data_IF_803277347425
#
_entry.id   IF_803277347425
#
_cell.length_a   1.000
_cell.length_b   1.000
_cell.length_c   1.000
_cell.angle_alpha   90.00
_cell.angle_beta   90.00
_cell.angle_gamma   90.00
#
_symmetry.space_group_name_H-M   'P 1'
#
loop_
_entity.id
_entity.type
_entity.pdbx_description
1 polymer ?
#
# COMPACT_ATOMS: atom_id res chain seq x y z
N UNK A 1 8.41 9.51 -4.80
CA UNK A 1 7.02 8.63 -3.80
C UNK A 1 6.08 8.77 -3.69
N UNK A 2 4.77 9.15 -4.38
CA UNK A 2 3.45 9.66 -4.54
C UNK A 2 2.58 8.26 -3.70
N UNK A 3 2.43 8.91 -2.31
CA UNK A 3 1.17 8.17 -1.72
C UNK A 3 -0.16 7.96 -1.97
N UNK A 4 -1.12 7.70 -1.89
CA UNK A 4 -2.81 7.92 -2.60
C UNK A 4 -3.70 7.59 -1.32
N UNK A 5 -4.03 8.10 -0.77
CA UNK A 5 -4.99 7.76 0.27
C UNK A 5 -6.52 9.08 0.95
N UNK A 6 -7.57 8.33 1.07
CA UNK A 6 -8.74 9.10 1.23
C UNK A 6 -9.01 9.80 2.45
N UNK A 7 -7.72 9.17 3.46
CA UNK A 7 -7.44 9.86 4.40
C UNK A 7 -6.16 10.66 4.93
N UNK A 8 -6.88 12.01 4.68
CA UNK A 8 -5.53 13.03 5.11
C UNK A 8 -4.58 12.56 6.21
N UNK A 9 -4.89 12.12 7.40
CA UNK A 9 -4.42 11.96 8.75
C UNK A 9 -3.31 10.85 8.28
N UNK A 10 -3.24 10.49 6.86
CA UNK A 10 -1.87 9.52 6.61
C UNK A 10 -0.69 9.99 5.55
N UNK A 11 -0.66 11.32 5.47
CA UNK A 11 -0.17 12.23 5.02
C UNK A 11 1.54 12.27 5.81
N UNK A 12 0.98 12.77 7.09
CA UNK A 12 2.16 12.88 7.92
C UNK A 12 2.95 11.56 7.95
N UNK A 13 1.96 10.07 8.29
CA UNK A 13 2.82 9.01 8.32
C UNK A 13 3.14 8.66 6.98
N UNK A 14 2.91 9.28 5.92
CA UNK A 14 3.36 8.29 4.79
C UNK A 14 4.79 9.26 4.59
N UNK A 15 4.87 10.73 5.20
CA UNK A 15 6.16 11.75 4.54
C UNK A 15 7.27 11.04 5.82
N UNK A 16 6.68 10.54 7.08
CA UNK A 16 8.09 9.50 7.98
C UNK A 16 8.49 8.48 7.28
N UNK A 17 8.01 8.27 6.22
CA UNK A 17 8.09 6.96 5.93
C UNK A 17 9.27 7.19 4.45
N UNK A 18 8.91 8.40 3.89
CA UNK A 18 10.12 8.76 2.71
C UNK A 18 8.93 8.84 1.78
N UNK A 19 7.73 8.92 1.50
CA UNK A 19 6.67 9.69 0.67
C UNK A 19 6.66 11.16 0.74
N UNK A 20 7.26 11.50 -0.80
CA UNK A 20 7.45 13.12 -1.22
C UNK A 20 5.82 13.78 -1.56
N UNK A 21 5.28 12.98 -1.84
CA UNK A 21 3.67 13.55 -2.84
C UNK A 21 2.44 12.45 -1.68
N UNK A 22 1.59 13.70 -1.52
CA UNK A 22 0.55 12.97 -1.47
C UNK A 22 -0.43 13.36 -1.58
N UNK A 23 -1.20 12.38 -2.83
CA UNK A 23 -2.58 12.98 -3.52
C UNK A 23 -4.33 11.86 -3.03
N UNK A 24 -5.29 13.24 -2.20
CA UNK A 24 -5.88 12.57 -2.14
C UNK A 24 -7.14 12.55 -2.92
N UNK A 25 -7.93 11.35 -3.20
CA UNK A 25 -8.54 11.21 -4.50
C UNK A 25 -9.92 12.38 -4.52
N UNK A 26 -9.96 12.76 -3.22
CA UNK A 26 -11.44 13.70 -3.25
C UNK A 26 -11.39 14.86 -3.85
N UNK A 27 -9.91 15.33 -3.70
CA UNK A 27 -9.58 16.80 -3.82
C UNK A 27 -8.96 16.65 -4.97
N UNK A 28 -8.88 15.56 -6.00
CA UNK A 28 -8.55 15.49 -7.68
C UNK A 28 -10.42 16.23 -8.38
N UNK A 29 -9.87 17.01 -9.46
CA UNK A 29 -10.94 16.97 -9.89
C UNK A 29 -10.69 16.34 -11.25
N UNK A 30 -11.89 15.87 -11.56
CA UNK A 30 -11.60 15.03 -12.78
C UNK A 30 -11.09 14.00 -12.71
N UNK A 31 -10.33 13.39 -13.94
CA UNK A 31 -9.35 11.58 -13.54
C UNK A 31 -8.39 11.51 -12.73
N UNK A 32 -8.28 10.53 -11.80
CA UNK A 32 -7.64 10.34 -10.78
C UNK A 32 -6.25 9.81 -11.51
N UNK A 33 -6.63 8.86 -12.46
CA UNK A 33 -5.48 8.10 -13.58
C UNK A 33 -4.50 9.19 -13.62
N UNK A 34 -5.26 9.72 -14.90
CA UNK A 34 -4.60 11.13 -15.77
C UNK A 34 -4.26 12.16 -14.21
N UNK A 35 -4.25 12.63 -13.04
CA UNK A 35 -3.63 13.44 -12.30
C UNK A 35 -2.28 12.72 -12.45
N UNK A 36 -2.25 11.36 -11.85
CA UNK A 36 -1.24 10.41 -11.11
C UNK A 36 -0.29 10.08 -12.55
N UNK A 37 -0.68 10.00 -13.59
CA UNK A 37 0.15 9.98 -14.89
C UNK A 37 1.12 10.85 -15.10
N UNK A 38 -0.15 12.47 -14.98
CA UNK A 38 0.75 13.55 -15.47
C UNK A 38 1.50 14.13 -13.88
N UNK A 39 1.41 13.84 -12.67
CA UNK A 39 2.09 14.00 -11.69
C UNK A 39 3.32 13.54 -11.71
N UNK A 40 3.70 12.29 -12.39
CA UNK A 40 4.83 11.03 -12.92
C UNK A 40 5.23 11.17 -13.88
N UNK A 41 4.64 12.82 -15.10
CA UNK A 41 5.61 12.51 -16.38
C UNK A 41 5.27 11.35 -17.00
N UNK A 42 4.30 10.81 -17.17
CA UNK A 42 3.86 9.36 -18.03
C UNK A 42 3.03 8.22 -17.15
N UNK A 43 3.18 8.64 -15.98
CA UNK A 43 3.05 7.03 -15.26
C UNK A 43 4.59 6.59 -14.28
N UNK A 44 4.30 6.07 -13.07
CA UNK A 44 5.21 5.31 -12.29
C UNK A 44 5.42 4.39 -12.67
N UNK A 45 6.69 4.15 -13.00
CA UNK A 45 7.52 2.84 -12.72
C UNK A 45 7.06 1.78 -12.50
N UNK A 46 6.81 2.04 -10.87
CA UNK A 46 6.31 0.61 -10.31
C UNK A 46 4.68 1.79 -9.31
N UNK A 47 3.49 0.70 -9.35
CA UNK A 47 2.64 1.38 -8.59
C UNK A 47 1.78 -0.44 -7.39
N UNK A 48 1.85 0.51 -6.66
CA UNK A 48 1.40 -1.19 -5.43
C UNK A 48 0.24 -0.58 -5.02
N UNK A 49 -0.74 -1.63 -5.08
CA UNK A 49 -2.38 -1.73 -4.53
C UNK A 49 -1.76 -2.18 -2.74
N UNK A 50 -2.34 -1.53 -1.71
CA UNK A 50 -2.27 -2.17 -0.23
C UNK A 50 -3.47 -1.87 0.26
N UNK A 51 -4.55 -1.73 -0.57
CA UNK A 51 -5.81 -1.21 0.18
C UNK A 51 -6.82 -2.98 0.04
N UNK A 52 -6.79 -3.48 -1.16
CA UNK A 52 -7.99 -4.54 -1.49
C UNK A 52 -9.03 -4.32 -1.94
N UNK A 53 -8.74 -3.03 -2.44
CA UNK A 53 -10.21 -2.34 -3.18
C UNK A 53 -9.93 -2.76 -4.63
N UNK A 54 -10.84 -3.71 -5.60
CA UNK A 54 -10.62 -3.56 -7.31
C UNK A 54 -10.44 -2.85 -7.98
N UNK A 55 -11.74 -1.66 -7.74
CA UNK A 55 -11.20 -0.16 -8.36
C UNK A 55 -10.03 0.79 -7.61
N UNK A 56 -9.61 0.05 -6.41
CA UNK A 56 -7.96 0.78 -6.53
C UNK A 56 -7.11 0.02 -7.20
N UNK A 57 -7.12 -1.35 -7.48
CA UNK A 57 -6.13 -2.65 -8.01
C UNK A 57 -6.11 -1.85 -9.38
N UNK A 58 -7.18 -1.56 -10.49
CA UNK A 58 -7.55 -1.31 -11.93
C UNK A 58 -6.40 0.06 -11.71
N UNK A 59 -6.69 1.25 -10.91
CA UNK A 59 -6.08 2.78 -10.75
C UNK A 59 -4.88 2.74 -10.75
N UNK A 60 -4.20 1.76 -10.07
CA UNK A 60 -2.91 1.10 -9.93
C UNK A 60 -2.37 1.36 -11.15
N UNK A 61 -2.71 0.13 -11.61
CA UNK A 61 -2.76 -0.61 -12.94
C UNK A 61 -2.10 0.64 -13.65
N UNK A 62 -3.56 1.31 -14.05
CA UNK A 62 -4.03 2.06 -15.33
C UNK A 62 -2.96 4.09 -15.00
N UNK A 63 -2.16 3.79 -13.73
CA UNK A 63 -1.97 5.10 -13.31
C UNK A 63 -0.22 4.53 -13.67
N UNK A 64 0.37 3.22 -13.76
CA UNK A 64 1.45 2.85 -14.57
C UNK A 64 2.29 3.55 -15.66
N UNK A 65 3.20 3.71 -15.85
CA UNK A 65 4.09 3.91 -16.77
C UNK A 65 3.78 3.39 -18.06
N UNK A 66 3.39 3.98 -19.67
CA UNK A 66 3.14 3.20 -20.14
C UNK A 66 4.60 2.45 -21.39
N UNK A 67 4.45 1.44 -21.40
CA UNK A 67 6.08 0.71 -22.22
C UNK A 67 6.50 -0.42 -20.66
N UNK A 68 6.86 -0.24 -20.01
CA UNK A 68 7.59 -0.90 -18.92
C UNK A 68 6.97 -0.75 -17.16
N UNK A 69 5.96 0.12 -17.10
CA UNK A 69 5.52 0.29 -15.87
C UNK A 69 4.77 -1.43 -15.36
N UNK A 70 5.18 -1.12 -14.07
CA UNK A 70 5.07 -2.73 -13.51
C UNK A 70 3.24 -2.61 -11.69
N UNK A 71 2.47 -3.10 -11.70
CA UNK A 71 1.57 -2.86 -10.57
C UNK A 71 1.44 -3.86 -9.66
N UNK A 72 1.41 -3.77 -8.92
CA UNK A 72 2.25 -5.23 -7.70
C UNK A 72 0.64 -4.83 -6.76
N UNK A 73 -0.50 -6.41 -6.55
CA UNK A 73 -1.39 -6.10 -6.12
C UNK A 73 -0.50 -6.42 -4.49
N UNK A 74 -1.07 -5.90 -3.31
CA UNK A 74 -0.69 -6.53 -2.61
C UNK A 74 -1.35 -6.70 -1.56
N UNK A 75 -3.28 -5.62 -1.64
CA UNK A 75 -4.10 -6.16 -1.07
C UNK A 75 -5.24 -7.20 -1.19
N UNK A 76 -5.61 -7.72 -0.36
CA UNK A 76 -6.59 -8.52 -0.28
C UNK A 76 -7.53 -8.29 -0.58
N UNK A 77 -8.55 -8.57 -1.72
CA UNK A 77 -9.85 -8.49 -2.05
C UNK A 77 -11.20 -9.56 -1.42
N UNK A 78 -12.35 -8.77 -1.42
CA UNK A 78 -13.27 -9.64 -0.75
C UNK A 78 -13.69 -10.57 -1.92
N UNK A 79 -14.10 -11.50 -1.48
CA UNK A 79 -14.81 -12.91 -1.77
C UNK A 79 -15.86 -12.93 -2.86
N UNK A 80 -15.40 -13.24 -4.21
CA UNK A 80 -15.95 -13.01 -5.48
C UNK A 80 -15.91 -11.79 -6.19
N UNK A 81 -15.04 -10.94 -5.81
CA UNK A 81 -14.48 -9.85 -6.81
C UNK A 81 -13.52 -9.91 -7.40
N UNK A 82 -13.99 -9.59 -8.73
CA UNK A 82 -12.93 -9.69 -9.94
C UNK A 82 -12.28 -8.04 -10.31
N UNK A 83 -11.02 -8.34 -10.63
CA UNK A 83 -9.85 -7.41 -11.50
C UNK A 83 -10.49 -7.27 -12.94
N UNK A 84 -10.44 -6.24 -13.26
CA UNK A 84 -10.61 -5.57 -14.68
C UNK A 84 -9.87 -4.45 -15.22
N UNK A 85 -9.27 -4.49 -16.75
CA UNK A 85 -9.12 -3.35 -17.16
C UNK A 85 -8.99 -3.77 -18.46
N UNK A 86 -8.79 -2.80 -19.42
CA UNK A 86 -8.83 -2.62 -20.95
C UNK A 86 -7.30 -3.94 -21.25
N UNK A 87 -7.56 -4.46 -22.38
CA UNK A 87 -6.02 -5.29 -22.41
C UNK A 87 -5.14 -4.70 -23.29
N UNK A 88 -5.20 -3.58 -23.91
CA UNK A 88 -4.44 -2.65 -24.04
C UNK A 88 -3.49 -1.78 -23.71
N UNK A 89 -4.05 -1.81 -21.88
CA UNK A 89 -3.00 -1.45 -21.15
C UNK A 89 -1.69 -1.86 -20.54
N UNK A 90 -1.85 -3.73 -21.15
CA UNK A 90 -0.76 -4.47 -21.18
C UNK A 90 -0.08 -4.71 -22.20
N UNK A 91 -0.85 -4.33 -23.52
CA UNK A 91 -0.39 -4.31 -24.68
C UNK A 91 0.71 -3.80 -25.18
N UNK A 92 0.67 -2.08 -23.82
CA UNK A 92 1.94 -1.38 -24.42
C UNK A 92 2.29 -1.52 -23.34
N UNK A 93 2.78 -2.58 -22.70
CA UNK A 93 4.28 -2.98 -21.85
C UNK A 93 3.83 -2.62 -20.20
N UNK A 94 2.66 -2.87 -19.68
CA UNK A 94 2.36 -3.27 -18.30
C UNK A 94 2.07 -4.10 -18.01
N UNK A 95 2.86 -4.68 -16.74
CA UNK A 95 2.53 -5.81 -16.34
C UNK A 95 1.89 -5.65 -15.38
N UNK A 96 0.65 -6.75 -14.75
CA UNK A 96 0.18 -6.76 -13.18
C UNK A 96 0.42 -8.01 -13.00
N UNK A 97 0.71 -8.21 -11.38
CA UNK A 97 1.07 -8.70 -10.72
C UNK A 97 0.90 -9.17 -9.32
N UNK A 98 0.82 -9.95 -8.72
CA UNK A 98 0.42 -9.98 -6.98
C UNK A 98 1.32 -10.13 -5.95
N UNK A 99 1.77 -10.04 -5.03
CA UNK A 99 2.49 -11.13 -4.23
C UNK A 99 1.70 -11.44 -3.13
N UNK A 100 2.55 -12.42 -2.27
CA UNK A 100 1.63 -13.38 -1.30
C UNK A 100 3.25 -12.95 -0.20
N UNK A 101 2.94 -12.06 1.15
CA UNK A 101 4.10 -12.52 2.25
C UNK A 101 5.92 -11.25 1.62
N UNK A 102 5.36 -10.30 0.52
CA UNK A 102 6.52 -9.80 0.28
C UNK A 102 7.18 -10.71 -0.71
N UNK A 103 6.92 -12.27 -1.22
CA UNK A 103 7.82 -12.98 -2.13
C UNK A 103 8.55 -13.46 -0.85
N UNK A 104 8.66 -13.32 0.45
CA UNK A 104 9.50 -14.01 1.20
C UNK A 104 9.05 -15.56 1.32
N UNK A 105 10.17 -16.19 2.08
CA UNK A 105 9.87 -17.53 2.28
C UNK A 105 9.81 -17.85 3.34
N UNK A 106 9.08 -18.29 4.34
CA UNK A 106 8.59 -17.94 5.96
C UNK A 106 9.47 -18.34 6.93
N UNK A 107 10.40 -19.29 6.84
CA UNK A 107 10.90 -19.89 7.58
C UNK A 107 12.50 -19.49 7.13
N UNK A 108 13.19 -19.04 6.06
CA UNK A 108 14.50 -18.83 5.67
C UNK A 108 14.61 -17.77 5.69
N UNK A 109 13.52 -16.48 5.02
CA UNK A 109 14.31 -15.16 5.38
C UNK A 109 13.17 -14.69 6.46
N UNK A 110 12.33 -14.74 7.30
CA UNK A 110 11.72 -14.00 8.07
C UNK A 110 13.34 -13.12 9.12
N UNK A 111 14.14 -14.23 9.51
CA UNK A 111 15.24 -14.20 10.20
C UNK A 111 16.10 -13.33 9.61
N UNK A 112 16.15 -13.22 8.22
CA UNK A 112 17.11 -12.02 7.75
C UNK A 112 16.02 -10.76 7.66
N UNK A 113 14.88 -10.58 8.11
CA UNK A 113 13.84 -9.60 8.38
C UNK A 113 14.36 -8.96 9.50
N UNK A 114 14.72 -9.40 10.46
CA UNK A 114 15.04 -9.33 11.92
C UNK A 114 16.14 -9.08 11.67
N UNK A 115 17.50 -9.58 11.36
CA UNK A 115 18.91 -8.99 10.97
C UNK A 115 18.81 -8.00 10.68
N UNK A 116 18.08 -7.40 9.34
CA UNK A 116 17.98 -5.97 8.88
C UNK A 116 17.03 -5.49 9.97
N UNK A 117 16.11 -5.22 11.09
CA UNK A 117 15.38 -4.70 11.97
C UNK A 117 16.81 -4.34 13.49
N UNK A 118 17.26 -5.12 13.04
CA UNK A 118 18.68 -5.42 14.47
C UNK A 118 19.67 -4.65 14.01
N UNK A 119 19.70 -4.23 12.93
CA UNK A 119 21.35 -3.59 12.00
C UNK A 119 20.61 -2.42 11.40
N UNK A 120 19.07 -1.71 12.13
CA UNK A 120 18.55 -0.61 11.82
C UNK A 120 18.38 -0.25 10.44
N UNK A 121 18.49 -1.15 9.22
CA UNK A 121 18.33 -1.26 8.01
C UNK A 121 16.77 -0.95 7.56
N UNK A 122 15.55 -1.08 8.74
CA UNK A 122 14.22 -1.13 8.60
C UNK A 122 13.33 -0.33 9.74
N UNK A 123 12.88 0.04 9.33
CA UNK A 123 12.12 0.75 10.78
C UNK A 123 10.74 -0.26 11.18
N UNK A 124 10.76 -0.51 12.40
CA UNK A 124 9.52 -1.31 12.72
C UNK A 124 8.61 -0.47 13.96
N UNK A 125 9.60 -0.42 15.01
CA UNK A 125 9.02 1.00 15.83
C UNK A 125 7.99 1.86 16.09
N UNK A 126 8.25 2.70 14.91
CA UNK A 126 7.58 3.79 14.38
C UNK A 126 6.24 3.14 14.13
N UNK A 127 6.01 1.71 13.81
CA UNK A 127 4.52 1.50 12.96
C UNK A 127 4.01 1.04 14.60
N UNK A 128 4.50 0.87 15.47
CA UNK A 128 3.85 0.23 16.99
C UNK A 128 2.90 1.38 17.69
N UNK A 129 1.99 1.72 17.11
CA UNK A 129 1.61 3.17 17.84
C UNK A 129 0.96 2.58 19.14
N UNK A 130 0.48 1.48 19.31
CA UNK A 130 -0.08 1.36 21.31
C UNK A 130 0.18 -0.12 21.40
N UNK A 131 0.31 -0.44 22.31
CA UNK A 131 0.79 -1.65 23.12
C UNK A 131 -0.55 -1.75 24.47
N UNK A 132 -1.31 -2.56 24.08
CA UNK A 132 -2.21 -3.00 25.29
C UNK A 132 -1.85 -4.00 25.87
N UNK A 133 -2.48 -4.33 26.86
CA UNK A 133 -2.38 -6.19 27.65
C UNK A 133 -3.70 -7.04 26.96
N UNK A 134 -3.37 -8.48 27.35
CA UNK A 134 -4.31 -9.12 26.41
C UNK A 134 -5.88 -9.06 27.18
N UNK A 135 -5.84 -8.59 27.96
CA UNK A 135 -7.60 -8.08 28.68
C UNK A 135 -7.55 -7.26 27.54
N UNK A 136 -7.78 -6.27 26.95
CA UNK A 136 -7.47 -5.65 26.24
C UNK A 136 -7.54 -5.44 24.92
N UNK A 137 -7.73 -6.92 24.37
CA UNK A 137 -7.70 -7.64 23.14
C UNK A 137 -8.83 -6.47 22.30
N UNK A 138 -9.98 -6.42 22.51
CA UNK A 138 -11.23 -6.24 22.01
C UNK A 138 -10.87 -4.72 21.72
N UNK A 139 -10.19 -4.10 22.96
CA UNK A 139 -9.99 -2.46 22.07
C UNK A 139 -9.14 -2.26 21.09
N UNK A 140 -8.00 -3.10 21.22
CA UNK A 140 -7.19 -3.18 19.88
C UNK A 140 -8.16 -3.14 18.49
N UNK A 141 -9.10 -4.33 18.43
CA UNK A 141 -10.14 -3.93 17.07
C UNK A 141 -10.78 -2.85 16.99
N UNK A 142 -11.06 -2.36 18.53
CA UNK A 142 -12.01 -0.71 18.00
C UNK A 142 -10.86 0.38 17.39
N UNK A 143 -9.64 0.73 18.12
CA UNK A 143 -8.96 1.09 17.35
C UNK A 143 -8.19 0.82 15.87
N UNK A 144 -8.38 -0.57 14.99
CA UNK A 144 -8.20 -0.79 14.30
C UNK A 144 -9.53 -0.04 13.21
N UNK A 145 -10.92 -0.40 13.66
CA UNK A 145 -11.86 0.38 12.99
C UNK A 145 -11.95 1.83 12.84
N UNK A 146 -11.71 2.08 14.28
CA UNK A 146 -11.77 3.88 13.82
C UNK A 146 -10.53 4.26 13.17
N UNK A 147 -9.21 3.33 12.72
CA UNK A 147 -8.57 3.92 12.27
C UNK A 147 -7.28 4.69 12.62
N UNK A 148 -7.45 4.65 14.25
CA UNK A 148 -6.85 5.75 15.09
C UNK A 148 -4.99 4.70 15.21
N UNK A 149 -5.36 3.32 15.11
CA UNK A 149 -3.65 2.84 14.65
C UNK A 149 -3.19 2.34 13.92
N UNK A 150 -2.14 2.25 13.60
CA UNK A 150 -1.23 1.59 12.61
C UNK A 150 -1.06 0.18 13.00
N UNK A 151 0.01 -0.14 13.95
CA UNK A 151 -0.14 -1.39 14.42
C UNK A 151 -0.29 -1.45 15.74
N UNK A 152 -1.12 -2.41 16.78
CA UNK A 152 -1.12 -2.13 18.03
C UNK A 152 -0.84 -3.94 18.11
N UNK A 153 0.39 -3.68 19.54
CA UNK A 153 1.06 -5.05 20.01
C UNK A 153 0.50 -5.33 21.40
N UNK A 154 -0.03 -6.73 21.20
CA UNK A 154 -0.83 -7.06 22.68
C UNK A 154 0.30 -8.08 23.51
N UNK A 155 0.28 -7.61 24.58
CA UNK A 155 1.20 -8.26 25.35
C UNK A 155 0.88 -9.50 26.50
N UNK A 156 1.04 -10.24 27.05
CA UNK A 156 0.43 -11.35 27.65
C UNK A 156 1.09 -10.77 29.56
#
# INVERSE_FOLDING_TARGET
IVGVDINPDREEWGRKFGMTHFVNPKDVQGDLVQHLVALTDGGADYTFDATGNTGVMRTALEACHRGWGESIIIGVAEAGKEISTRPFQLVTGRVWKGTAFGGARGRTDTPKIVDWYMDGKIQIDPMITHVLPLEEINKAFDLMHAGESIRTVVTF
#
